data_IF_666099337006
#
_entry.id   IF_666099337006
#
_cell.length_a   1.000
_cell.length_b   1.000
_cell.length_c   1.000
_cell.angle_alpha   90.00
_cell.angle_beta   90.00
_cell.angle_gamma   90.00
#
_symmetry.space_group_name_H-M   'P 1'
#
loop_
_entity.id
_entity.type
_entity.pdbx_description
1 polymer ?
#
# COMPACT_ATOMS: atom_id res chain seq x y z
N UNK A 1 17.47 -17.18 1.69
CA UNK A 1 17.30 -16.36 0.86
C UNK A 1 16.04 -15.83 1.51
N UNK A 2 16.06 -14.03 1.17
CA UNK A 2 15.59 -13.31 1.94
C UNK A 2 13.93 -13.44 2.05
N UNK A 3 12.96 -13.90 2.48
CA UNK A 3 11.65 -13.91 2.02
C UNK A 3 10.84 -12.52 2.51
N UNK A 4 10.20 -11.80 1.75
CA UNK A 4 8.94 -11.13 1.85
C UNK A 4 7.57 -10.95 1.86
N UNK A 5 6.75 -10.39 2.18
CA UNK A 5 5.58 -9.65 2.61
C UNK A 5 5.41 -8.55 2.08
N UNK A 6 4.48 -8.58 1.04
CA UNK A 6 3.87 -7.15 0.35
C UNK A 6 2.55 -7.64 0.45
N UNK A 7 2.52 -5.77 0.98
CA UNK A 7 0.64 -5.07 0.91
C UNK A 7 0.45 -4.11 -0.41
N UNK A 8 -0.60 -3.75 -0.16
CA UNK A 8 -1.03 -2.67 -1.09
C UNK A 8 -2.09 -1.48 -0.90
N UNK A 9 -1.88 -0.66 -0.74
CA UNK A 9 -2.78 0.61 -0.61
C UNK A 9 -3.16 1.03 -2.00
N UNK A 10 -4.59 1.42 -1.83
CA UNK A 10 -4.97 2.05 -3.22
C UNK A 10 -5.56 3.20 -2.10
N UNK A 11 -4.83 4.51 -2.81
CA UNK A 11 -4.94 5.67 -3.26
C UNK A 11 -5.90 6.84 -4.02
N UNK A 12 -6.46 5.71 -4.90
CA UNK A 12 -7.87 6.57 -5.61
C UNK A 12 -9.49 6.05 -4.80
N UNK A 13 -9.96 6.63 -3.74
CA UNK A 13 -10.86 6.35 -3.29
C UNK A 13 -12.06 7.27 -4.28
N UNK A 14 -12.20 5.93 -5.35
CA UNK A 14 -12.99 6.41 -6.64
C UNK A 14 -14.93 5.71 -6.58
N UNK A 15 -14.60 4.32 -5.40
CA UNK A 15 -16.11 4.13 -5.59
C UNK A 15 -17.01 4.22 -4.46
N UNK A 16 -17.89 5.19 -4.98
CA UNK A 16 -19.12 5.43 -3.53
C UNK A 16 -19.58 4.33 -2.89
N UNK A 17 -19.84 4.35 -1.37
CA UNK A 17 -20.43 3.43 -1.33
C UNK A 17 -19.80 2.26 -0.27
N UNK A 18 -18.22 1.83 -0.92
CA UNK A 18 -17.47 1.08 0.23
C UNK A 18 -16.39 2.04 1.03
N UNK A 19 -16.88 1.03 2.27
CA UNK A 19 -15.81 2.23 3.50
C UNK A 19 -14.80 1.15 3.63
N UNK A 20 -13.58 1.88 2.68
CA UNK A 20 -12.41 1.58 2.32
C UNK A 20 -12.01 2.47 3.88
N UNK A 21 -10.98 1.34 4.26
CA UNK A 21 -9.75 2.17 5.29
C UNK A 21 -8.91 3.25 4.52
N UNK A 22 -9.04 4.24 5.42
CA UNK A 22 -8.25 5.67 4.57
C UNK A 22 -6.63 5.21 4.21
N UNK A 23 -6.60 5.71 3.18
CA UNK A 23 -5.45 5.04 2.74
C UNK A 23 -3.57 6.23 3.94
N UNK A 24 -3.81 6.92 4.39
CA UNK A 24 -2.86 7.28 5.38
C UNK A 24 -3.13 6.92 6.80
N UNK A 25 -4.23 6.22 7.02
CA UNK A 25 -3.90 5.39 8.55
C UNK A 25 -4.10 3.78 7.73
N UNK A 26 -4.10 3.22 6.77
CA UNK A 26 -3.46 1.96 5.98
C UNK A 26 -2.13 2.16 5.98
N UNK A 27 -1.53 3.29 5.42
CA UNK A 27 -0.19 3.55 5.69
C UNK A 27 0.51 3.63 6.77
N UNK A 28 0.20 4.32 7.68
CA UNK A 28 0.62 4.70 8.95
C UNK A 28 0.80 3.57 10.10
N UNK A 29 -0.46 2.19 9.88
CA UNK A 29 -0.48 1.14 10.42
C UNK A 29 0.27 0.62 9.79
N UNK A 30 0.80 0.45 8.66
CA UNK A 30 1.66 -0.65 7.89
C UNK A 30 2.69 0.05 8.28
N UNK A 31 3.68 1.20 8.37
CA UNK A 31 4.86 1.64 8.49
C UNK A 31 5.15 0.99 10.19
N UNK A 32 3.97 0.98 10.88
CA UNK A 32 4.34 0.96 12.50
C UNK A 32 4.70 -0.93 12.16
N UNK A 33 4.06 -1.72 11.58
CA UNK A 33 4.26 -2.66 11.05
C UNK A 33 5.47 -3.52 10.51
N UNK A 34 6.60 -2.11 10.21
CA UNK A 34 7.72 -2.51 9.52
C UNK A 34 8.14 -2.27 7.77
N UNK A 35 6.35 -2.56 7.53
CA UNK A 35 6.52 -2.18 5.87
C UNK A 35 7.26 -0.88 5.00
N UNK A 36 7.97 -0.80 4.35
CA UNK A 36 8.50 -0.30 3.72
C UNK A 36 7.61 -0.21 2.13
N UNK A 37 7.77 1.14 1.24
CA UNK A 37 7.23 1.95 0.32
C UNK A 37 8.34 1.21 -1.03
N UNK A 38 7.97 0.28 -1.34
CA UNK A 38 8.68 -0.23 -2.43
C UNK A 38 8.75 0.13 -4.32
N UNK A 39 7.18 0.39 -4.23
CA UNK A 39 6.73 0.90 -5.62
C UNK A 39 5.47 1.77 -5.60
N UNK A 40 5.41 3.02 -6.43
CA UNK A 40 4.17 3.65 -6.79
C UNK A 40 3.71 3.13 -8.58
N UNK A 41 2.76 2.52 -8.44
CA UNK A 41 2.04 2.28 -9.69
C UNK A 41 0.98 3.35 -10.04
N UNK A 42 1.38 3.83 -11.07
CA UNK A 42 0.76 5.26 -11.63
C UNK A 42 -0.78 4.29 -12.91
N UNK A 43 -1.87 4.61 -12.33
CA UNK A 43 -2.63 4.29 -13.46
C UNK A 43 -2.40 5.46 -14.53
N UNK A 44 -2.70 4.72 -16.14
CA UNK A 44 -2.81 5.69 -17.34
C UNK A 44 -3.85 6.84 -17.11
N UNK A 45 -3.97 8.21 -17.34
CA UNK A 45 -5.03 8.84 -17.05
C UNK A 45 -4.37 10.01 -15.69
N UNK A 46 -3.01 9.70 -15.13
CA UNK A 46 -2.41 10.92 -14.37
C UNK A 46 -2.79 10.61 -13.12
N UNK A 47 -2.69 9.90 -12.33
CA UNK A 47 -2.71 9.32 -10.59
C UNK A 47 -1.82 8.65 -10.16
N UNK A 48 -1.11 8.31 -9.43
CA UNK A 48 -0.63 7.14 -8.43
C UNK A 48 -1.72 6.94 -7.55
N UNK A 49 -2.28 5.63 -8.13
CA UNK A 49 -3.86 4.95 -7.39
C UNK A 49 -3.19 3.83 -6.50
N UNK A 50 -1.91 3.31 -6.42
CA UNK A 50 -1.92 1.86 -6.07
C UNK A 50 0.06 1.85 -5.30
N UNK A 51 -0.27 1.85 -4.10
CA UNK A 51 1.68 1.96 -3.56
C UNK A 51 1.56 0.27 -3.01
N UNK A 52 2.52 -0.42 -3.65
CA UNK A 52 3.11 -1.52 -3.15
C UNK A 52 4.41 -1.13 -1.91
N UNK A 53 4.48 -1.95 -0.48
CA UNK A 53 4.92 -1.74 0.13
C UNK A 53 5.40 -3.58 0.70
N UNK A 54 6.53 -3.50 0.78
CA UNK A 54 6.78 -5.08 1.42
C UNK A 54 7.76 -4.63 2.86
N UNK A 55 8.01 -6.05 3.22
CA UNK A 55 8.50 -6.32 4.75
C UNK A 55 9.54 -7.39 4.30
N UNK A 56 10.59 -7.61 5.16
CA UNK A 56 11.50 -8.79 5.25
C UNK A 56 10.70 -9.84 6.36
N UNK A 57 10.82 -10.61 5.91
CA UNK A 57 10.28 -11.67 6.89
C UNK A 57 11.37 -12.55 7.35
N UNK A 58 12.18 -12.62 8.39
CA UNK A 58 13.02 -13.45 8.96
C UNK A 58 12.20 -14.49 9.81
N UNK A 59 12.85 -15.87 9.46
CA UNK A 59 11.72 -16.92 10.38
C UNK A 59 12.76 -17.22 11.97
#
# INVERSE_FOLDING_TARGET
MPRYEYRTVDLASKVPGLKKEDPEEALNRLGREGFELVERVEQQFGGTQLLILAREVTD
#
